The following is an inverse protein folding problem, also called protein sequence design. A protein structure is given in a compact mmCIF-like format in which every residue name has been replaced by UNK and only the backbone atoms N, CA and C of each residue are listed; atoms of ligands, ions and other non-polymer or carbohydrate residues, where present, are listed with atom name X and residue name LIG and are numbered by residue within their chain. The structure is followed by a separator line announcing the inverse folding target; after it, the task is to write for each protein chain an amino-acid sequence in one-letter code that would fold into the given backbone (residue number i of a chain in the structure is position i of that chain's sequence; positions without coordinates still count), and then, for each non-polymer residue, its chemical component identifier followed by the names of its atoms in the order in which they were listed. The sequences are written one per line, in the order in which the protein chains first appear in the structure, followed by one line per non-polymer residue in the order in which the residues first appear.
data_IF_934292988677
#
_entry.id   IF_934292988677
#
_cell.length_a   1.000
_cell.length_b   1.000
_cell.length_c   1.000
_cell.angle_alpha   90.00
_cell.angle_beta   90.00
_cell.angle_gamma   90.00
#
_symmetry.space_group_name_H-M   'P 1'
#
loop_
_entity.id
_entity.type
_entity.pdbx_description
1 polymer ?
#
# COMPACT_ATOMS: atom_id res chain seq x y z
N UNK A 1 -1.58 3.42 18.26
CA UNK A 1 -1.74 1.90 17.73
C UNK A 1 -2.09 2.29 16.52
N UNK A 2 -1.36 2.50 15.61
CA UNK A 2 -2.27 2.31 13.66
C UNK A 2 -2.07 0.54 13.04
N UNK A 3 -3.26 1.02 12.54
CA UNK A 3 -3.33 -0.43 11.81
C UNK A 3 -2.96 -0.76 10.64
N UNK A 4 -1.62 -1.01 9.65
CA UNK A 4 -1.92 -0.48 8.33
C UNK A 4 -2.16 -1.91 7.58
N UNK A 5 -3.33 -1.58 6.52
CA UNK A 5 -3.71 -2.86 5.68
C UNK A 5 -2.93 -2.33 4.34
N UNK A 6 -2.72 -3.34 3.75
CA UNK A 6 -1.89 -3.42 2.46
C UNK A 6 -2.86 -4.16 1.47
N UNK A 7 -3.33 -3.18 0.28
CA UNK A 7 -4.09 -3.78 -0.11
C UNK A 7 -2.90 -4.05 -2.05
N UNK A 8 -3.25 -5.60 -2.42
CA UNK A 8 -1.95 -5.52 -3.46
C UNK A 8 -3.13 -6.53 -4.69
N UNK A 9 -2.29 -6.79 -5.49
CA UNK A 9 -2.58 -8.21 -6.71
C UNK A 9 -2.35 -9.27 -5.94
N UNK A 10 -2.43 -10.40 -6.54
CA UNK A 10 -2.14 -11.78 -5.45
C UNK A 10 -0.42 -12.09 -6.52
N UNK A 11 -0.72 -11.43 -7.81
CA UNK A 11 0.18 -11.21 -8.27
C UNK A 11 1.84 -10.99 -8.02
N UNK A 12 1.94 -9.77 -6.85
CA UNK A 12 2.60 -9.38 -6.42
C UNK A 12 3.71 -10.30 -5.66
N UNK A 13 5.24 -10.37 -5.66
CA UNK A 13 5.72 -11.42 -4.82
C UNK A 13 5.94 -11.05 -3.40
N UNK A 14 5.48 -11.86 -2.18
CA UNK A 14 5.60 -12.16 -0.81
C UNK A 14 6.44 -10.73 -0.35
N UNK A 15 7.67 -11.38 -0.88
CA UNK A 15 8.88 -10.19 -0.55
C UNK A 15 9.04 -9.06 -0.80
N UNK A 16 8.17 -8.47 -1.44
CA UNK A 16 8.29 -7.21 -2.10
C UNK A 16 7.12 -6.62 -1.07
N UNK A 17 5.88 -7.48 -0.82
CA UNK A 17 4.91 -7.18 -0.06
C UNK A 17 5.75 -6.54 1.32
N UNK A 18 6.63 -7.67 1.59
CA UNK A 18 7.25 -7.19 3.27
C UNK A 18 8.07 -6.24 2.94
N UNK A 19 8.98 -6.05 1.81
CA UNK A 19 9.79 -4.72 1.61
C UNK A 19 8.74 -3.68 2.13
N UNK A 20 7.75 -3.72 1.24
CA UNK A 20 6.11 -2.26 1.13
C UNK A 20 6.14 -2.29 2.86
N UNK A 21 5.86 -3.35 3.59
CA UNK A 21 5.49 -3.00 4.97
C UNK A 21 6.62 -2.77 5.88
N UNK A 22 7.43 -2.96 5.58
CA UNK A 22 8.67 -2.39 6.79
C UNK A 22 9.18 -0.99 6.16
N UNK A 23 8.99 -0.62 5.06
CA UNK A 23 9.06 0.53 4.48
C UNK A 23 8.01 1.58 5.37
N UNK A 24 6.90 1.36 5.14
CA UNK A 24 5.89 1.69 5.74
C UNK A 24 5.80 2.23 7.28
N UNK A 25 6.50 0.92 8.32
CA UNK A 25 6.80 0.72 9.39
C UNK A 25 7.43 1.95 9.64
N UNK A 26 8.79 1.75 8.74
CA UNK A 26 10.03 2.86 8.90
C UNK A 26 9.54 4.36 9.74
N UNK A 27 8.73 4.37 8.02
CA UNK A 27 8.21 6.14 8.16
C UNK A 27 7.31 6.47 9.30
N UNK A 28 6.36 5.44 10.10
CA UNK A 28 5.61 5.45 10.86
C UNK A 28 6.81 5.58 12.41
N UNK A 29 7.78 4.67 12.62
CA UNK A 29 8.69 4.81 13.23
C UNK A 29 9.38 6.31 13.54
N UNK A 30 9.45 6.87 12.19
CA UNK A 30 10.21 8.01 12.42
C UNK A 30 9.89 9.18 12.54
N UNK A 31 7.78 9.15 12.43
CA UNK A 31 7.22 10.36 13.04
C UNK A 31 6.66 10.10 14.41
N UNK A 32 7.79 9.17 15.18
CA UNK A 32 7.31 8.69 16.95
C UNK A 32 6.70 7.14 17.72
N UNK A 33 6.20 6.76 16.11
CA UNK A 33 5.42 5.23 16.57
C UNK A 33 6.75 4.66 17.18
N UNK A 34 6.24 3.97 18.34
CA UNK A 34 7.15 3.14 18.64
C UNK A 34 7.57 1.59 17.66
N UNK A 35 8.79 1.43 17.99
CA UNK A 35 9.41 0.44 16.91
C UNK A 35 8.42 -1.03 17.36
N UNK A 36 8.06 -1.33 18.57
CA UNK A 36 7.61 -2.64 18.78
C UNK A 36 5.90 -2.29 17.98
N UNK A 37 5.43 -1.29 17.81
CA UNK A 37 3.89 -0.96 18.22
C UNK A 37 3.68 -1.00 16.38
N UNK A 38 3.70 -2.17 16.20
CA UNK A 38 3.31 -3.01 14.59
C UNK A 38 2.64 -3.58 14.40
N UNK A 39 1.45 -3.01 13.59
CA UNK A 39 -0.04 -4.16 13.61
C UNK A 39 -0.44 -3.89 11.78
N UNK A 40 0.32 -5.23 11.33
CA UNK A 40 -0.12 -4.57 9.94
C UNK A 40 -0.81 -5.88 9.47
N UNK A 41 -1.56 -5.84 8.30
CA UNK A 41 -2.34 -6.58 7.40
C UNK A 41 -2.34 -6.66 6.00
N UNK A 42 -2.01 -7.80 5.44
CA UNK A 42 -2.02 -7.58 3.43
C UNK A 42 -3.48 -8.09 3.41
N UNK A 43 -4.10 -7.78 2.27
CA UNK A 43 -5.16 -8.19 1.93
C UNK A 43 -4.64 -8.71 -0.18
N UNK A 44 -4.39 -9.90 -0.41
CA UNK A 44 -4.00 -10.67 -1.60
C UNK A 44 -5.20 -10.67 -2.28
N UNK A 45 -5.77 -9.94 -3.68
CA UNK A 45 -6.77 -9.81 -4.43
C UNK A 45 -6.48 -10.82 -5.51
N UNK A 46 -7.14 -11.39 -5.87
CA UNK A 46 -7.20 -11.65 -7.54
C UNK A 46 -7.08 -10.58 -8.48
N UNK A 47 -6.36 -10.70 -9.67
CA UNK A 47 -6.77 -9.60 -10.80
C UNK A 47 -7.97 -8.77 -10.94
N UNK A 48 -8.90 -9.41 -11.12
CA UNK A 48 -10.27 -8.80 -11.30
C UNK A 48 -10.57 -8.03 -10.09
N UNK A 49 -10.36 -8.84 -8.57
CA UNK A 49 -10.93 -7.90 -7.40
C UNK A 49 -10.79 -6.58 -6.96
N UNK A 50 -9.24 -6.48 -7.53
CA UNK A 50 -8.66 -4.90 -7.69
C UNK A 50 -8.73 -4.01 -9.07
N UNK A 51 -10.18 -3.17 -9.04
CA UNK A 51 -10.55 -2.72 -10.11
C UNK A 51 -10.20 -0.81 -9.96
N UNK A 52 -9.47 -0.70 -10.91
CA UNK A 52 -8.59 0.73 -11.08
C UNK A 52 -8.58 1.19 -12.82
N UNK A 53 -8.83 2.76 -12.84
CA UNK A 53 -8.53 3.15 -14.22
C UNK A 53 -6.91 3.32 -14.35
N UNK A 54 -6.68 2.67 -15.23
CA UNK A 54 -4.74 2.54 -15.51
C UNK A 54 -4.16 4.22 -15.02
N UNK A 55 -5.00 5.55 -15.65
CA UNK A 55 -4.62 6.45 -16.06
C UNK A 55 -5.11 7.31 -15.07
N UNK A 56 -6.71 7.76 -14.63
CA UNK A 56 -6.72 8.44 -14.11
C UNK A 56 -5.94 8.95 -12.75
N UNK A 57 -5.83 10.11 -12.72
CA UNK A 57 -6.65 10.84 -13.42
C UNK A 57 -5.30 11.63 -14.50
N UNK A 58 -4.41 10.86 -14.38
CA UNK A 58 -3.03 11.10 -15.72
C UNK A 58 -3.67 10.98 -17.21
N UNK A 59 -2.95 11.89 -18.24
CA UNK A 59 -3.09 11.72 -19.73
C UNK A 59 -3.51 10.50 -20.20
N UNK A 60 -4.28 9.94 -21.09
CA UNK A 60 -3.82 8.42 -21.95
C UNK A 60 -2.58 8.51 -22.40
N UNK A 61 -2.29 7.61 -22.31
CA UNK A 61 -0.35 7.49 -22.24
C UNK A 61 0.33 7.82 -21.96
N UNK A 62 0.34 8.45 -20.35
CA UNK A 62 1.10 8.41 -19.58
C UNK A 62 2.18 7.49 -19.03
N UNK A 63 3.57 7.80 -18.75
CA UNK A 63 3.74 6.40 -18.36
C UNK A 63 4.18 5.82 -17.16
N UNK A 64 3.35 6.75 -16.54
CA UNK A 64 3.35 6.43 -14.84
C UNK A 64 1.15 6.19 -14.66
N UNK A 65 1.04 5.06 -15.33
CA UNK A 65 0.17 4.40 -15.39
C UNK A 65 -0.26 3.27 -14.31
N UNK A 66 -1.00 3.16 -13.83
CA UNK A 66 -1.12 1.74 -13.10
C UNK A 66 -1.31 0.84 -13.36
N UNK A 67 -0.45 -0.41 -13.04
CA UNK A 67 -0.13 -1.73 -13.54
C UNK A 67 -0.66 -2.68 -12.18
N UNK A 68 -0.17 -3.96 -12.43
CA UNK A 68 -0.20 -5.05 -11.70
C UNK A 68 0.83 -5.05 -10.33
N UNK A 69 1.38 -4.08 -10.45
CA UNK A 69 2.48 -3.50 -9.25
C UNK A 69 1.35 -2.78 -8.27
N UNK A 70 0.65 -2.30 -8.93
CA UNK A 70 -0.18 -0.98 -8.25
C UNK A 70 -1.01 -1.37 -6.60
N UNK A 71 -0.60 -0.75 -5.83
CA UNK A 71 -0.71 -0.83 -4.38
C UNK A 71 -1.69 0.17 -3.77
N UNK A 72 -2.64 -0.31 -2.83
CA UNK A 72 -3.24 0.86 -1.74
C UNK A 72 -2.67 0.33 -0.27
N UNK A 73 -2.23 1.59 0.19
CA UNK A 73 -1.70 1.23 1.43
C UNK A 73 -2.89 2.30 2.32
N UNK A 74 -3.30 1.78 3.73
CA UNK A 74 -3.85 2.54 4.56
C UNK A 74 -3.91 2.66 5.49
N UNK A 75 -3.55 3.43 6.32
CA UNK A 75 -3.09 3.77 8.04
C UNK A 75 -4.34 4.02 8.82
N UNK A 76 -4.89 3.37 9.78
CA UNK A 76 -5.90 3.15 10.60
C UNK A 76 -5.49 3.85 11.75
N UNK A 77 -5.80 5.38 12.23
CA UNK A 77 -5.01 5.81 13.36
C UNK A 77 -6.24 5.27 14.89
N UNK A 78 -5.94 5.27 15.90
CA UNK A 78 -6.61 4.56 16.74
C UNK A 78 -7.99 5.97 17.26
N UNK A 79 -7.92 7.12 16.94
CA UNK A 79 -8.62 7.95 16.89
C UNK A 79 -9.43 8.28 15.67
N UNK A 80 -9.73 7.11 15.21
CA UNK A 80 -10.67 6.80 14.24
C UNK A 80 -9.85 7.45 12.34
N UNK A 81 -8.74 8.16 12.58
CA UNK A 81 -8.69 8.44 11.44
C UNK A 81 -7.94 7.67 10.40
N UNK A 82 -8.26 7.92 9.16
CA UNK A 82 -7.14 7.17 8.04
C UNK A 82 -7.13 7.75 7.35
N UNK A 83 -5.11 7.23 7.17
CA UNK A 83 -5.26 8.30 5.58
C UNK A 83 -4.80 6.76 4.65
N UNK A 84 -5.38 7.36 3.53
CA UNK A 84 -5.09 6.12 2.23
C UNK A 84 -3.98 6.57 1.35
N UNK A 85 -2.99 5.52 0.78
CA UNK A 85 -2.09 6.25 0.05
C UNK A 85 -2.09 5.20 -0.85
N UNK A 86 -2.12 5.14 -2.44
CA UNK A 86 -1.73 4.50 -3.65
C UNK A 86 -0.72 4.31 -3.72
N UNK A 87 0.25 3.53 -3.69
CA UNK A 87 1.42 3.44 -4.09
C UNK A 87 1.60 2.28 -5.39
N UNK A 88 2.57 2.49 -6.41
CA UNK A 88 2.99 1.88 -7.66
C UNK A 88 4.17 1.16 -7.23
N UNK A 89 4.86 0.33 -7.23
CA UNK A 89 6.06 -0.58 -6.94
C UNK A 89 6.67 -0.94 -8.09
N UNK A 90 7.76 -0.25 -7.68
CA UNK A 90 8.88 -0.39 -9.13
C UNK A 90 10.08 -1.55 -8.60
N UNK A 91 9.50 -2.33 -9.49
CA UNK A 91 10.38 -3.55 -9.48
C UNK A 91 11.92 -3.54 -10.53
#
# INVERSE_FOLDING_TARGET
MPLVTLTVQQSLPQEQRRQLLDAIHGALVAVGVPVADRFQRVLALPSGDLVFDPHYPEPAGSPHGRDQHFVIAEVLWSAGRSVKVSIRVSL
#
